data_IF_063329386340
#
_entry.id   IF_063329386340
#
_cell.length_a   1.000
_cell.length_b   1.000
_cell.length_c   1.000
_cell.angle_alpha   90.00
_cell.angle_beta   90.00
_cell.angle_gamma   90.00
#
_symmetry.space_group_name_H-M   'P 1'
#
loop_
_entity.id
_entity.type
_entity.pdbx_description
1 polymer ?
#
# COMPACT_ATOMS: atom_id res chain seq x y z
N UNK A 1 16.34 -17.18 -15.22
CA UNK A 1 14.99 -16.92 -14.80
C UNK A 1 14.52 -15.49 -14.98
N UNK A 2 14.07 -15.58 -15.35
CA UNK A 2 13.06 -13.91 -15.00
C UNK A 2 12.79 -14.09 -13.64
N UNK A 3 13.04 -12.53 -13.00
CA UNK A 3 12.80 -12.75 -11.21
C UNK A 3 10.68 -12.75 -12.06
N UNK A 4 10.53 -13.40 -10.97
CA UNK A 4 8.52 -13.38 -10.77
C UNK A 4 8.74 -12.45 -10.67
N UNK A 5 7.49 -11.57 -11.15
CA UNK A 5 7.30 -10.10 -10.55
C UNK A 5 6.25 -10.53 -9.29
N UNK A 6 6.47 -9.30 -8.57
CA UNK A 6 5.57 -9.47 -7.19
C UNK A 6 5.21 -8.23 -6.75
N UNK A 7 4.01 -8.62 -6.29
CA UNK A 7 3.00 -7.23 -5.81
C UNK A 7 3.88 -6.12 -5.02
N UNK A 8 5.27 -7.29 -4.29
CA UNK A 8 5.78 -5.51 -3.99
C UNK A 8 6.68 -4.63 -4.83
N UNK A 9 6.90 -5.27 -6.16
CA UNK A 9 7.14 -4.87 -7.27
C UNK A 9 6.76 -3.25 -7.35
N UNK A 10 5.21 -3.05 -6.89
CA UNK A 10 4.46 -1.45 -7.32
C UNK A 10 5.00 -0.72 -6.39
N UNK A 11 5.22 -1.36 -5.41
CA UNK A 11 5.80 -0.36 -4.15
C UNK A 11 7.19 -0.09 -3.67
N UNK A 12 8.10 -0.11 -5.57
CA UNK A 12 9.31 0.38 -5.06
C UNK A 12 9.32 1.87 -5.62
N UNK A 13 8.83 2.17 -6.31
CA UNK A 13 8.59 3.97 -6.46
C UNK A 13 7.96 4.48 -5.43
N UNK A 14 8.28 5.35 -4.84
CA UNK A 14 7.08 6.51 -3.20
C UNK A 14 5.93 6.83 -4.24
N UNK A 15 4.99 7.38 -3.76
CA UNK A 15 3.93 8.05 -4.32
C UNK A 15 4.41 9.21 -4.00
N UNK A 16 4.28 10.43 -4.88
CA UNK A 16 4.68 11.71 -5.12
C UNK A 16 4.24 12.74 -3.95
N UNK A 17 3.33 12.45 -2.84
CA UNK A 17 2.79 12.55 -1.45
C UNK A 17 2.45 11.68 -0.81
N UNK A 18 2.44 11.83 0.42
CA UNK A 18 1.88 11.28 1.77
C UNK A 18 0.82 12.00 2.25
N UNK A 19 -0.19 11.38 2.77
CA UNK A 19 -0.77 11.34 3.62
C UNK A 19 -1.03 11.94 5.18
N UNK A 20 -0.42 10.72 5.41
CA UNK A 20 0.51 11.15 7.39
C UNK A 20 1.87 10.76 7.60
N UNK A 21 2.50 10.60 8.50
CA UNK A 21 3.57 10.61 8.67
C UNK A 21 3.49 9.01 9.12
N UNK A 22 2.74 8.43 8.94
CA UNK A 22 2.30 6.58 9.48
C UNK A 22 2.28 6.29 7.84
N UNK A 23 1.73 6.50 7.42
CA UNK A 23 2.03 6.12 5.61
C UNK A 23 3.14 5.95 4.65
N UNK A 24 4.24 5.91 4.99
CA UNK A 24 5.85 6.16 4.80
C UNK A 24 5.71 4.41 5.43
N UNK A 25 5.57 4.41 6.86
CA UNK A 25 6.43 3.03 7.31
C UNK A 25 4.54 2.07 6.65
N UNK A 26 3.52 2.19 6.79
CA UNK A 26 2.62 1.17 6.26
C UNK A 26 2.76 0.85 4.56
N UNK A 27 3.55 1.56 3.56
CA UNK A 27 3.80 1.60 2.35
C UNK A 27 5.32 0.69 2.84
N UNK A 28 6.22 0.87 3.85
CA UNK A 28 7.47 -0.44 3.52
C UNK A 28 6.76 -1.23 3.93
N UNK A 29 5.94 -1.63 5.14
CA UNK A 29 5.61 -2.44 5.63
C UNK A 29 4.95 -3.34 4.39
N UNK A 30 4.14 -2.95 3.86
CA UNK A 30 3.30 -3.30 2.85
C UNK A 30 4.32 -4.04 1.23
N UNK A 31 4.82 -3.68 1.30
CA UNK A 31 6.11 -3.83 0.46
C UNK A 31 7.01 -5.08 1.09
N UNK A 32 7.12 -5.27 2.24
CA UNK A 32 8.10 -5.94 2.98
C UNK A 32 6.91 -7.18 2.79
N UNK A 33 5.29 -7.29 3.04
CA UNK A 33 4.57 -7.81 3.64
C UNK A 33 4.08 -8.86 1.89
N UNK A 34 4.55 -8.30 0.88
CA UNK A 34 4.23 -8.50 -0.35
C UNK A 34 5.63 -9.24 -1.12
N UNK A 35 6.66 -9.31 -0.26
CA UNK A 35 8.12 -9.95 -1.15
C UNK A 35 7.96 -11.06 -2.26
N UNK A 36 7.26 -11.87 -1.72
CA UNK A 36 6.77 -13.00 -2.13
C UNK A 36 5.73 -13.65 -2.53
N UNK A 37 4.66 -12.55 -2.93
CA UNK A 37 3.41 -12.46 -3.54
C UNK A 37 3.37 -12.28 -5.07
N UNK A 38 3.55 -13.34 -5.72
CA UNK A 38 3.19 -13.06 -6.89
C UNK A 38 1.93 -12.00 -7.30
N UNK A 39 2.49 -11.16 -8.38
CA UNK A 39 1.17 -10.20 -9.07
C UNK A 39 -0.18 -11.14 -9.37
N UNK A 40 -1.17 -10.58 -9.23
CA UNK A 40 -2.91 -11.41 -9.39
C UNK A 40 -2.73 -11.30 -11.10
N UNK A 41 -3.95 -12.59 -11.52
CA UNK A 41 -4.49 -12.37 -12.53
C UNK A 41 -5.36 -11.04 -12.97
N UNK A 42 -5.97 -10.34 -11.94
CA UNK A 42 -6.88 -9.27 -12.03
C UNK A 42 -6.36 -8.30 -11.20
N UNK A 43 -6.96 -6.92 -11.89
CA UNK A 43 -6.85 -5.98 -11.06
C UNK A 43 -7.87 -5.99 -9.96
N UNK A 44 -8.90 -6.75 -9.95
CA UNK A 44 -9.67 -7.18 -9.01
C UNK A 44 -9.03 -7.33 -7.86
N UNK A 45 -8.18 -8.78 -7.71
CA UNK A 45 -7.74 -9.35 -7.38
C UNK A 45 -6.34 -8.80 -6.26
N UNK A 46 -5.88 -7.76 -7.19
CA UNK A 46 -4.59 -6.49 -6.45
C UNK A 46 -5.48 -5.68 -5.65
N UNK A 47 -6.48 -5.17 -6.12
CA UNK A 47 -7.38 -4.32 -5.24
C UNK A 47 -7.36 -5.32 -3.95
N UNK A 48 -8.40 -6.53 -4.00
CA UNK A 48 -8.33 -7.11 -2.38
C UNK A 48 -7.36 -7.70 -2.11
N UNK A 49 -6.22 -7.54 -2.86
CA UNK A 49 -4.33 -8.57 -1.46
C UNK A 49 -4.24 -7.06 -0.37
N UNK A 50 -4.24 -5.40 -1.22
CA UNK A 50 -4.20 -4.51 -0.67
C UNK A 50 -4.71 -3.95 0.17
N UNK A 51 -6.61 -3.95 0.18
CA UNK A 51 -7.60 -4.15 1.06
C UNK A 51 -7.01 -5.20 2.42
N UNK A 52 -6.88 -6.52 1.83
CA UNK A 52 -6.45 -7.25 3.02
C UNK A 52 -5.77 -6.80 3.64
N UNK A 53 -4.74 -6.66 2.99
CA UNK A 53 -2.49 -6.44 3.82
C UNK A 53 -3.04 -5.03 5.04
N UNK A 54 -3.59 -3.79 4.11
CA UNK A 54 -3.86 -2.68 4.69
C UNK A 54 -4.92 -3.10 6.11
N UNK A 55 -5.60 -3.64 6.16
CA UNK A 55 -6.64 -4.20 7.46
C UNK A 55 -5.75 -4.98 8.16
N UNK A 56 -4.98 -6.17 7.86
CA UNK A 56 -3.82 -6.94 8.41
C UNK A 56 -2.84 -6.46 9.11
N UNK A 57 -1.72 -5.21 8.49
CA UNK A 57 -1.24 -4.34 9.11
C UNK A 57 -1.33 -3.51 10.07
N UNK A 58 -2.90 -2.57 9.57
CA UNK A 58 -3.24 -1.34 10.42
C UNK A 58 -3.96 -1.97 11.96
N UNK A 59 -5.03 -3.23 11.55
CA UNK A 59 -6.06 -3.55 12.65
C UNK A 59 -7.44 -2.61 12.20
N UNK A 60 -7.39 -2.21 11.18
CA UNK A 60 -8.36 -1.09 10.24
C UNK A 60 -8.32 -1.05 8.89
N UNK A 61 -9.92 -1.28 8.96
CA UNK A 61 -10.41 -1.61 7.18
C UNK A 61 -9.40 -0.35 6.77
N UNK A 62 -9.96 -0.33 5.19
CA UNK A 62 -9.02 0.87 4.51
C UNK A 62 -10.09 2.30 4.34
N UNK A 63 -11.64 1.50 4.58
CA UNK A 63 -13.12 2.06 4.78
C UNK A 63 -13.43 3.10 6.22
N UNK A 64 -12.16 2.88 6.88
CA UNK A 64 -11.94 3.77 8.18
C UNK A 64 -12.47 4.69 8.12
N UNK A 65 -13.22 5.53 8.45
CA UNK A 65 -13.54 7.38 8.39
C UNK A 65 -12.65 7.71 9.37
N UNK A 66 -11.68 8.90 8.87
CA UNK A 66 -10.97 9.94 9.68
C UNK A 66 -9.11 8.99 9.46
N UNK A 67 -8.67 9.34 10.36
CA UNK A 67 -7.04 9.21 10.37
C UNK A 67 -7.23 8.24 11.83
N UNK A 68 -6.50 7.45 12.06
CA UNK A 68 -5.67 6.42 12.95
C UNK A 68 -4.92 6.25 13.42
N UNK A 69 -4.38 6.11 14.95
CA UNK A 69 -2.98 5.70 15.24
C UNK A 69 -2.63 4.46 15.38
N UNK A 70 -1.83 4.21 14.57
CA UNK A 70 -1.01 2.82 14.78
C UNK A 70 0.79 3.21 15.53
N UNK A 71 0.27 2.65 16.67
CA UNK A 71 1.95 2.82 17.67
C UNK A 71 3.37 2.30 17.15
N UNK A 72 3.21 1.31 16.56
CA UNK A 72 4.59 0.79 16.04
C UNK A 72 5.15 1.92 14.64
N UNK A 73 4.51 2.77 14.23
CA UNK A 73 4.38 3.63 12.87
C UNK A 73 5.24 5.24 13.74
N UNK A 74 4.96 5.00 15.17
CA UNK A 74 5.25 6.52 15.22
C UNK A 74 6.55 6.63 15.94
N UNK A 75 7.22 7.25 15.29
CA UNK A 75 8.65 7.98 15.47
C UNK A 75 9.54 9.02 15.99
N UNK A 76 7.83 9.62 16.74
CA UNK A 76 8.14 10.42 17.38
C UNK A 76 7.54 12.02 16.48
N UNK A 77 7.17 13.06 17.23
CA UNK A 77 6.72 14.48 16.39
C UNK A 77 5.27 14.25 16.06
N UNK A 78 5.00 15.98 15.90
CA UNK A 78 3.31 16.20 15.13
C UNK A 78 2.94 14.77 14.31
N UNK A 79 2.04 13.79 14.39
CA UNK A 79 1.10 13.03 13.81
C UNK A 79 2.05 11.93 13.26
N UNK A 80 3.06 11.65 14.49
CA UNK A 80 3.99 10.09 14.23
C UNK A 80 2.91 9.04 14.13
N UNK A 81 2.92 8.16 13.33
CA UNK A 81 2.26 6.71 13.69
C UNK A 81 0.99 7.38 13.38
N UNK A 82 0.25 8.13 12.57
CA UNK A 82 -0.97 8.26 12.15
C UNK A 82 -1.34 7.53 10.70
N UNK A 83 -2.30 6.99 10.24
CA UNK A 83 -2.01 6.65 8.88
C UNK A 83 -3.91 7.61 8.49
N UNK A 84 -3.50 7.87 6.92
CA UNK A 84 -4.91 8.31 6.21
C UNK A 84 -5.35 6.95 5.19
N UNK A 85 -6.71 6.97 5.79
CA UNK A 85 -7.15 5.73 5.31
C UNK A 85 -7.67 6.43 3.72
N UNK A 86 -8.06 7.97 3.71
CA UNK A 86 -8.21 8.22 2.32
C UNK A 86 -7.11 8.48 1.55
N UNK A 87 -5.88 8.67 1.79
CA UNK A 87 -4.67 8.72 1.30
C UNK A 87 -4.06 8.05 0.51
N UNK A 88 -4.76 6.17 1.32
CA UNK A 88 -4.90 5.22 0.70
C UNK A 88 -5.92 4.78 -0.70
N UNK A 89 -6.86 5.14 -0.20
CA UNK A 89 -7.87 4.88 -1.09
C UNK A 89 -8.09 5.76 -2.80
N UNK A 90 -7.50 6.71 -2.33
CA UNK A 90 -8.08 8.05 -3.48
C UNK A 90 -6.35 8.39 -4.15
N UNK A 91 -4.95 8.06 -3.32
CA UNK A 91 -4.33 8.36 -4.27
C UNK A 91 -3.62 7.00 -4.31
N UNK A 92 -3.01 5.99 -2.89
CA UNK A 92 -2.11 4.89 -3.33
C UNK A 92 -2.71 3.72 -4.30
N UNK A 93 -3.88 3.12 -3.71
CA UNK A 93 -4.41 2.62 -4.52
C UNK A 93 -4.69 2.46 -5.83
N UNK A 94 -5.44 4.07 -6.75
CA UNK A 94 -4.98 4.20 -7.63
C UNK A 94 -3.86 4.03 -8.26
N UNK A 95 -2.69 4.64 -7.96
CA UNK A 95 -1.14 4.96 -8.00
C UNK A 95 -0.66 3.62 -8.56
N UNK A 96 -1.19 2.34 -7.56
CA UNK A 96 -1.09 0.97 -7.78
C UNK A 96 -1.15 0.19 -8.63
N UNK A 97 -2.60 0.26 -8.76
CA UNK A 97 -3.60 0.01 -10.23
C UNK A 97 -3.03 0.23 -11.08
N UNK A 98 -2.60 1.35 -11.40
CA UNK A 98 -2.20 2.03 -12.61
C UNK A 98 -0.78 1.36 -13.25
N UNK A 99 0.38 1.12 -11.97
CA UNK A 99 1.49 0.74 -12.31
C UNK A 99 1.56 -1.09 -12.68
N UNK A 100 0.48 -2.10 -12.54
CA UNK A 100 -0.02 -2.95 -12.46
C UNK A 100 -0.42 -3.01 -13.72
N UNK A 101 -1.88 -2.12 -14.18
CA UNK A 101 -2.23 -2.01 -15.52
C UNK A 101 -1.16 -1.53 -17.06
N UNK A 102 -0.24 -0.70 -16.75
CA UNK A 102 0.75 -0.38 -17.51
C UNK A 102 1.87 -1.44 -17.71
N UNK A 103 2.51 -2.34 -16.41
CA UNK A 103 3.20 -3.59 -16.77
C UNK A 103 2.52 -5.11 -17.46
N UNK A 104 0.84 -4.56 -17.82
CA UNK A 104 0.69 -5.70 -18.71
C UNK A 104 0.31 -5.06 -20.03
N UNK A 105 0.24 -3.80 -20.33
CA UNK A 105 0.17 -3.11 -21.68
C UNK A 105 1.79 -3.45 -22.36
N UNK A 106 2.83 -2.99 -21.45
CA UNK A 106 4.00 -3.77 -22.22
C UNK A 106 4.71 -4.95 -22.36
N UNK A 107 4.23 -5.58 -21.56
CA UNK A 107 4.51 -7.78 -22.24
C UNK A 107 3.22 -7.82 -23.49
#
# INVERSE_FOLDING_TARGET
>A
MAKAETVASLFLEKPPHWGLRGDPCLWQEMHRYFEHTPLPATADELNTLIETAFESLTGHSISSPGHFFVERFNHGGMSGGYISPAFWRDDAMPLLLARYTDKWETM
#
